data_IF_268067312671
#
_entry.id   IF_268067312671
#
_cell.length_a   1.000
_cell.length_b   1.000
_cell.length_c   1.000
_cell.angle_alpha   90.00
_cell.angle_beta   90.00
_cell.angle_gamma   90.00
#
_symmetry.space_group_name_H-M   'P 1'
#
loop_
_entity.id
_entity.type
_entity.pdbx_description
1 polymer ?
#
# COMPACT_ATOMS: atom_id res chain seq x y z
N UNK A 1 -11.68 -34.69 7.36
CA UNK A 1 -12.71 -33.52 7.83
C UNK A 1 -12.06 -32.06 6.98
N UNK A 2 -12.00 -32.04 5.35
CA UNK A 2 -11.21 -31.21 4.49
C UNK A 2 -11.42 -31.71 3.07
N UNK A 3 -12.51 -32.21 2.83
CA UNK A 3 -13.08 -32.66 1.26
C UNK A 3 -13.89 -31.61 0.40
N UNK A 4 -14.32 -29.87 0.92
CA UNK A 4 -15.29 -29.84 0.49
C UNK A 4 -14.74 -27.90 0.19
N UNK A 5 -13.53 -27.92 -0.21
CA UNK A 5 -12.99 -26.37 -0.78
C UNK A 5 -12.75 -27.04 -1.91
N UNK A 6 -14.13 -26.48 -2.49
CA UNK A 6 -14.40 -26.31 -3.87
C UNK A 6 -13.79 -25.09 -4.58
N UNK A 7 -12.13 -25.18 -5.08
CA UNK A 7 -11.77 -24.26 -5.80
C UNK A 7 -12.44 -23.73 -6.93
N UNK A 8 -12.87 -24.82 -7.60
CA UNK A 8 -13.38 -24.17 -9.22
C UNK A 8 -14.97 -23.34 -8.54
N UNK A 9 -14.96 -23.30 -7.82
CA UNK A 9 -16.29 -21.79 -7.55
C UNK A 9 -16.05 -20.64 -7.08
N UNK A 10 -14.70 -20.40 -6.50
CA UNK A 10 -14.42 -18.81 -6.72
C UNK A 10 -13.64 -18.64 -7.69
N UNK A 11 -13.00 -19.29 -8.86
CA UNK A 11 -12.32 -19.09 -10.15
C UNK A 11 -13.32 -18.42 -11.09
N UNK A 12 -14.91 -18.83 -10.49
CA UNK A 12 -15.91 -18.90 -11.95
C UNK A 12 -16.14 -17.18 -12.33
N UNK A 13 -15.76 -16.13 -11.79
CA UNK A 13 -15.83 -15.02 -13.16
C UNK A 13 -14.21 -14.47 -13.01
N UNK A 14 -13.78 -14.33 -13.99
CA UNK A 14 -12.29 -14.28 -13.96
C UNK A 14 -12.26 -12.53 -14.17
N UNK A 15 -11.74 -11.48 -13.03
CA UNK A 15 -12.41 -10.48 -12.85
C UNK A 15 -11.20 -9.58 -13.41
N UNK A 16 -11.03 -10.05 -15.03
CA UNK A 16 -10.38 -8.98 -16.00
C UNK A 16 -11.01 -7.44 -15.80
N UNK A 17 -11.53 -6.92 -15.65
CA UNK A 17 -11.93 -5.15 -15.27
C UNK A 17 -11.00 -4.57 -14.35
N UNK A 18 -11.27 -5.82 -13.21
CA UNK A 18 -10.82 -5.59 -11.56
C UNK A 18 -9.14 -5.25 -11.98
N UNK A 19 -8.59 -6.28 -12.90
CA UNK A 19 -7.31 -6.28 -12.52
C UNK A 19 -6.12 -5.38 -13.79
N UNK A 20 -7.59 -4.98 -14.51
CA UNK A 20 -7.26 -3.93 -15.46
C UNK A 20 -7.55 -2.48 -14.71
N UNK A 21 -8.14 -2.02 -13.59
CA UNK A 21 -7.90 -0.66 -12.75
C UNK A 21 -6.78 -1.17 -11.86
N UNK A 22 -6.13 -2.18 -11.40
CA UNK A 22 -5.44 -2.38 -10.37
C UNK A 22 -4.37 -2.43 -11.06
N UNK A 23 -3.92 -2.52 -11.79
CA UNK A 23 -2.45 -2.33 -13.17
C UNK A 23 -2.77 -0.69 -13.16
N UNK A 24 -3.89 0.19 -13.47
CA UNK A 24 -3.73 1.44 -13.84
C UNK A 24 -3.24 1.90 -12.51
N UNK A 25 -3.89 1.60 -11.66
CA UNK A 25 -3.91 2.44 -9.95
C UNK A 25 -2.16 2.26 -9.81
N UNK A 26 -1.37 1.19 -10.19
CA UNK A 26 -0.13 1.30 -9.53
C UNK A 26 0.66 2.17 -10.78
N UNK A 27 0.54 1.92 -11.95
CA UNK A 27 0.82 2.83 -12.75
C UNK A 27 1.35 3.91 -12.58
N UNK A 28 -0.23 4.56 -11.69
CA UNK A 28 -0.30 5.95 -11.51
C UNK A 28 0.40 6.29 -10.03
N UNK A 29 0.09 5.39 -9.19
CA UNK A 29 0.96 5.15 -8.07
C UNK A 29 2.57 5.24 -7.75
N UNK A 30 3.11 4.37 -8.65
CA UNK A 30 4.58 3.74 -8.57
C UNK A 30 5.28 5.25 -9.25
N UNK A 31 5.15 6.45 -10.40
CA UNK A 31 5.44 7.45 -10.28
C UNK A 31 5.50 8.18 -9.84
N UNK A 32 4.32 8.61 -8.80
CA UNK A 32 4.39 9.45 -7.87
C UNK A 32 4.82 9.73 -6.51
N UNK A 33 5.04 8.32 -5.75
CA UNK A 33 5.57 7.16 -4.98
C UNK A 33 7.49 7.85 -5.24
N UNK A 34 7.76 7.41 -6.35
CA UNK A 34 8.86 7.36 -6.63
C UNK A 34 9.37 8.58 -6.84
N UNK A 35 9.05 9.66 -7.19
CA UNK A 35 8.92 11.38 -7.30
C UNK A 35 9.40 12.11 -5.94
N UNK A 36 8.29 11.33 -5.03
CA UNK A 36 8.45 11.42 -3.19
C UNK A 36 9.49 11.24 -2.51
N UNK A 37 9.60 9.90 -2.53
CA UNK A 37 10.77 9.10 -1.82
C UNK A 37 12.56 9.63 -2.53
N UNK A 38 12.29 10.09 -3.86
CA UNK A 38 13.30 10.99 -4.62
C UNK A 38 13.62 12.18 -3.87
N UNK A 39 12.43 13.09 -3.79
CA UNK A 39 12.82 14.00 -3.03
C UNK A 39 12.90 14.39 -1.91
N UNK A 40 12.03 13.79 -1.06
CA UNK A 40 12.10 13.60 0.56
C UNK A 40 13.40 12.97 0.88
N UNK A 41 13.87 11.66 0.33
CA UNK A 41 15.03 10.93 1.01
C UNK A 41 16.37 11.06 0.63
N UNK A 42 16.22 11.69 -0.58
CA UNK A 42 17.31 12.19 -1.52
C UNK A 42 18.08 10.75 -2.11
N UNK A 43 16.92 9.66 -2.39
CA UNK A 43 17.47 8.67 -2.72
C UNK A 43 17.66 8.90 -4.49
N UNK A 44 18.64 8.20 -5.03
CA UNK A 44 18.83 7.75 -6.61
C UNK A 44 17.49 7.43 -7.45
N UNK A 45 17.35 8.38 -8.37
CA UNK A 45 15.97 8.05 -9.23
C UNK A 45 15.63 6.25 -9.24
N UNK A 46 16.79 5.38 -9.69
CA UNK A 46 17.03 4.18 -9.58
C UNK A 46 16.50 3.88 -8.65
N UNK A 47 16.78 4.04 -7.63
CA UNK A 47 16.71 3.73 -5.62
C UNK A 47 15.32 3.70 -5.54
N UNK A 48 14.83 5.00 -5.85
CA UNK A 48 13.17 5.68 -5.32
C UNK A 48 12.65 5.09 -6.25
N UNK A 49 12.72 4.57 -7.69
CA UNK A 49 11.95 3.74 -8.47
C UNK A 49 12.04 2.47 -8.04
N UNK A 50 12.58 1.43 -8.14
CA UNK A 50 12.82 0.17 -6.96
C UNK A 50 11.92 0.04 -6.01
N UNK A 51 12.18 1.36 -4.94
CA UNK A 51 11.25 1.10 -3.72
C UNK A 51 9.81 1.18 -4.22
N UNK A 52 9.80 2.13 -5.06
CA UNK A 52 8.23 2.44 -4.68
C UNK A 52 7.74 1.41 -6.34
N UNK A 53 8.31 0.62 -6.71
CA UNK A 53 7.97 -0.73 -7.60
C UNK A 53 7.47 -1.52 -6.43
N UNK A 54 8.38 -1.75 -5.76
CA UNK A 54 8.40 -2.97 -4.76
C UNK A 54 7.33 -3.04 -3.74
N UNK A 55 7.11 -1.77 -2.93
CA UNK A 55 6.42 -1.50 -2.17
C UNK A 55 5.00 -1.54 -2.31
N UNK A 56 4.74 -0.98 -3.81
CA UNK A 56 3.36 -1.19 -4.70
C UNK A 56 3.01 -2.45 -4.75
N UNK A 57 3.96 -3.38 -5.11
CA UNK A 57 3.79 -4.48 -5.72
C UNK A 57 3.61 -5.43 -4.60
N UNK A 58 4.24 -5.77 -4.01
CA UNK A 58 3.83 -6.53 -2.28
C UNK A 58 2.88 -5.73 -1.50
N UNK A 59 2.69 -4.38 -1.80
CA UNK A 59 1.30 -4.18 -0.69
C UNK A 59 0.11 -4.64 -1.38
N UNK A 60 -0.30 -4.83 -2.81
CA UNK A 60 -1.25 -5.27 -3.98
C UNK A 60 -1.39 -6.95 -3.44
N UNK A 61 -0.04 -7.45 -3.73
CA UNK A 61 -0.07 -8.71 -3.44
C UNK A 61 -0.42 -9.25 -1.87
N UNK A 62 -0.41 -8.42 -0.72
CA UNK A 62 -0.70 -8.62 0.29
C UNK A 62 -2.04 -8.59 0.55
N UNK A 63 -2.31 -7.02 -0.31
CA UNK A 63 -4.15 -7.21 -0.45
C UNK A 63 -4.90 -8.01 -1.05
N UNK A 64 -4.28 -8.77 -2.30
CA UNK A 64 -5.14 -9.81 -2.87
C UNK A 64 -4.96 -10.99 -1.49
N UNK A 65 -3.99 -11.68 -1.26
CA UNK A 65 -3.93 -12.47 -0.21
C UNK A 65 -4.93 -12.19 0.73
N UNK A 66 -4.79 -11.14 1.65
CA UNK A 66 -6.09 -10.92 2.47
C UNK A 66 -6.89 -11.57 2.14
N UNK A 67 -7.33 -10.51 0.43
CA UNK A 67 -9.04 -10.84 -0.26
C UNK A 67 -9.65 -11.99 -0.43
N UNK A 68 -8.48 -13.13 -0.56
CA UNK A 68 -8.69 -15.05 -0.79
C UNK A 68 -8.61 -14.87 0.46
N UNK A 69 -7.91 -14.57 1.66
CA UNK A 69 -8.63 -15.16 3.11
C UNK A 69 -9.90 -14.90 3.44
N UNK A 70 -10.65 -13.85 3.07
CA UNK A 70 -11.18 -13.31 3.80
C UNK A 70 -12.82 -13.63 3.20
N UNK A 71 -12.55 -13.43 1.95
CA UNK A 71 -13.78 -13.91 0.70
C UNK A 71 -14.65 -15.57 1.01
N UNK A 72 -14.18 -16.17 1.81
CA UNK A 72 -14.96 -17.51 1.64
C UNK A 72 -15.67 -17.55 3.16
N UNK A 73 -15.07 -16.08 4.03
CA UNK A 73 -15.60 -16.52 5.12
C UNK A 73 -17.14 -16.09 5.31
N UNK A 74 -17.93 -15.63 4.39
CA UNK A 74 -19.07 -14.79 4.03
C UNK A 74 -19.48 -13.38 4.63
N UNK A 75 -17.88 -12.98 5.01
CA UNK A 75 -18.12 -11.52 5.87
C UNK A 75 -18.62 -10.30 4.76
N UNK A 76 -18.80 -10.78 3.29
CA UNK A 76 -19.09 -9.89 2.14
C UNK A 76 -20.63 -10.28 1.50
N UNK A 77 -21.12 -11.09 2.22
CA UNK A 77 -22.58 -11.50 1.66
C UNK A 77 -23.39 -10.23 1.57
N UNK A 78 -23.59 -10.34 3.11
CA UNK A 78 -24.45 -9.07 3.50
C UNK A 78 -23.93 -7.64 2.64
N UNK A 79 -23.03 -7.39 2.51
CA UNK A 79 -22.09 -6.31 1.48
C UNK A 79 -22.48 -6.07 0.01
N UNK A 80 -22.38 -7.40 -0.27
CA UNK A 80 -22.61 -7.83 -1.81
C UNK A 80 -24.09 -7.65 -2.87
N UNK A 81 -24.75 -8.50 -1.22
CA UNK A 81 -26.46 -8.05 -1.75
C UNK A 81 -26.89 -6.55 -1.51
N UNK A 82 -26.39 -5.65 -0.81
CA UNK A 82 -26.45 -4.07 -0.86
C UNK A 82 -25.98 -3.67 -1.58
N UNK A 83 -24.87 -3.72 -2.17
CA UNK A 83 -23.86 -3.42 -3.43
C UNK A 83 -25.04 -3.49 -4.47
N UNK A 84 -25.59 -4.67 -4.42
CA UNK A 84 -26.26 -5.11 -5.65
C UNK A 84 -28.19 -3.87 -5.98
N UNK A 85 -28.08 -4.14 -4.54
CA UNK A 85 -29.26 -3.06 -4.36
C UNK A 85 -29.27 -2.00 -4.37
N UNK A 86 -27.74 -1.37 -3.85
CA UNK A 86 -27.70 -0.10 -4.73
C UNK A 86 -27.76 0.40 -6.38
N UNK A 87 -27.00 -0.43 -6.78
CA UNK A 87 -26.95 -0.38 -8.44
C UNK A 87 -28.30 -0.44 -8.89
N UNK A 88 -28.92 -1.63 -8.22
CA UNK A 88 -30.71 -1.63 -9.39
C UNK A 88 -31.75 -0.37 -8.84
N UNK A 89 -31.28 -0.38 -7.21
CA UNK A 89 -32.40 1.02 -7.31
C UNK A 89 -31.85 1.68 -6.42
N UNK A 90 -30.71 2.32 -6.53
CA UNK A 90 -30.30 3.82 -5.98
C UNK A 90 -30.48 3.90 -4.85
N UNK A 91 -30.63 3.01 -3.87
CA UNK A 91 -31.29 3.25 -2.64
C UNK A 91 -30.16 3.06 -1.30
N UNK A 92 -28.74 3.72 -1.11
CA UNK A 92 -27.82 3.49 -0.15
C UNK A 92 -28.72 3.62 1.12
N UNK A 93 -28.52 2.38 1.73
CA UNK A 93 -28.97 2.54 3.40
C UNK A 93 -27.40 3.17 4.04
N UNK A 94 -28.05 4.10 4.90
CA UNK A 94 -27.34 4.68 6.14
C UNK A 94 -25.98 4.27 6.44
N UNK A 95 -26.21 2.29 6.71
CA UNK A 95 -25.46 1.88 7.04
C UNK A 95 -24.38 1.58 6.08
N UNK A 96 -24.55 1.66 5.13
CA UNK A 96 -23.77 0.45 3.79
C UNK A 96 -22.53 2.21 3.77
N UNK A 97 -22.58 3.42 4.09
CA UNK A 97 -22.28 4.20 3.69
C UNK A 97 -20.91 4.22 4.69
N UNK A 98 -21.42 4.06 5.87
CA UNK A 98 -20.43 3.53 7.48
C UNK A 98 -19.22 2.32 6.90
N UNK A 99 -19.86 1.59 6.08
CA UNK A 99 -19.03 0.13 6.02
C UNK A 99 -17.96 0.85 4.75
N UNK A 100 -18.31 1.66 3.84
CA UNK A 100 -17.22 1.65 2.76
C UNK A 100 -16.41 2.60 3.39
N UNK A 101 -16.52 3.52 3.90
CA UNK A 101 -15.86 5.04 4.97
C UNK A 101 -14.93 3.77 5.24
N UNK A 102 -15.17 3.42 6.45
CA UNK A 102 -14.36 2.47 7.36
C UNK A 102 -13.83 1.71 6.44
N UNK A 103 -14.38 1.15 5.36
CA UNK A 103 -13.13 0.45 4.47
C UNK A 103 -11.72 0.98 3.94
N UNK A 104 -12.62 1.93 3.36
CA UNK A 104 -11.83 2.84 2.71
C UNK A 104 -10.44 3.59 3.22
N UNK A 105 -11.04 3.82 4.97
CA UNK A 105 -10.04 4.28 5.74
C UNK A 105 -9.18 3.04 6.19
N UNK A 106 -9.59 1.96 6.61
CA UNK A 106 -8.41 1.09 7.11
C UNK A 106 -7.73 0.33 6.12
N UNK A 107 -8.06 0.50 4.74
CA UNK A 107 -7.33 -0.39 3.58
C UNK A 107 -6.27 0.90 3.51
N UNK A 108 -6.41 2.21 3.08
CA UNK A 108 -5.50 3.56 3.29
C UNK A 108 -4.57 3.41 4.55
N UNK A 109 -4.92 3.38 5.70
CA UNK A 109 -4.22 2.99 6.38
C UNK A 109 -3.09 1.63 6.59
N UNK A 110 -3.77 0.61 6.07
CA UNK A 110 -3.30 -0.91 6.29
C UNK A 110 -1.95 -0.84 5.34
N UNK A 111 -2.51 -0.28 4.16
CA UNK A 111 -1.68 -0.17 2.97
C UNK A 111 -0.46 0.86 3.30
N UNK A 112 -0.77 1.86 3.98
CA UNK A 112 0.52 3.33 4.80
C UNK A 112 0.84 1.98 5.79
N UNK A 113 0.68 1.34 6.15
CA UNK A 113 1.42 0.26 7.25
C UNK A 113 3.02 -0.77 7.05
N UNK A 114 2.00 -1.30 5.85
CA UNK A 114 2.32 -2.30 4.99
C UNK A 114 3.61 -1.27 4.04
N UNK A 115 3.29 -0.40 3.54
CA UNK A 115 4.32 0.25 2.75
C UNK A 115 5.52 0.64 3.37
N UNK A 116 5.17 1.36 4.63
CA UNK A 116 6.55 1.54 5.50
C UNK A 116 7.39 0.61 5.98
N UNK A 117 6.89 -0.93 6.87
CA UNK A 117 7.51 -1.58 7.01
C UNK A 117 8.04 -2.35 6.06
N UNK A 118 7.39 -2.55 4.47
CA UNK A 118 8.43 -2.85 3.12
C UNK A 118 9.48 -1.89 2.99
N UNK A 119 9.44 -0.69 2.95
CA UNK A 119 10.27 0.53 2.59
C UNK A 119 11.36 0.24 4.05
N UNK A 120 11.19 -0.02 5.42
CA UNK A 120 12.40 -0.03 5.81
C UNK A 120 12.70 -1.01 5.99
N UNK A 121 12.30 -2.36 5.60
CA UNK A 121 12.84 -3.36 5.61
C UNK A 121 13.69 -3.90 4.53
N UNK A 122 13.43 -3.31 3.30
CA UNK A 122 14.40 -3.01 1.87
C UNK A 122 15.56 -2.35 1.97
N UNK A 123 15.27 -1.21 3.05
CA UNK A 123 16.47 -0.18 3.48
C UNK A 123 17.03 -0.96 4.06
N UNK A 124 17.06 -1.24 5.49
CA UNK A 124 18.08 -2.72 5.81
C UNK A 124 18.84 -4.22 5.12
N UNK A 125 17.73 -4.50 4.07
CA UNK A 125 18.14 -5.26 3.52
C UNK A 125 19.31 -5.11 2.54
N UNK A 126 18.77 -4.45 2.12
CA UNK A 126 19.84 -3.72 0.40
C UNK A 126 21.34 -2.79 1.41
N UNK A 127 20.78 -2.34 2.53
CA UNK A 127 22.04 -1.07 3.26
C UNK A 127 22.95 -2.84 3.01
N UNK A 128 24.07 -2.43 2.41
CA UNK A 128 25.02 -3.23 2.89
C UNK A 128 25.76 -3.17 3.87
N UNK A 129 26.04 -4.37 4.75
CA UNK A 129 26.91 -4.62 5.96
C UNK A 129 27.94 -4.73 5.42
N UNK A 130 28.60 -4.07 4.58
CA UNK A 130 30.09 -4.11 4.01
C UNK A 130 30.64 -3.04 3.26
N UNK A 131 29.23 -1.77 3.46
CA UNK A 131 29.93 -0.59 2.92
C UNK A 131 30.77 -0.27 3.95
N UNK A 132 32.60 -0.34 3.45
CA UNK A 132 33.42 -0.38 4.60
C UNK A 132 33.51 1.55 5.47
N UNK A 133 33.27 0.71 6.80
CA UNK A 133 33.97 2.37 7.55
C UNK A 133 35.31 1.87 7.51
N UNK A 134 35.97 2.78 7.03
CA UNK A 134 37.53 2.83 7.54
C UNK A 134 37.43 2.22 8.90
N UNK A 135 38.12 1.02 9.24
CA UNK A 135 39.07 0.68 10.35
C UNK A 135 40.33 1.04 10.72
N UNK A 136 40.53 0.83 12.25
CA UNK A 136 40.26 1.10 13.25
C UNK A 136 41.88 1.84 14.02
N UNK A 137 41.04 2.28 15.53
CA UNK A 137 42.27 2.34 16.58
C UNK A 137 41.51 2.67 17.94
N UNK A 138 41.70 2.47 19.02
CA UNK A 138 41.25 1.73 20.29
C UNK A 138 40.34 3.01 21.24
N UNK A 139 39.70 2.51 21.62
CA UNK A 139 39.11 2.95 22.97
C UNK A 139 37.39 3.05 23.56
N UNK A 140 37.51 2.15 24.20
CA UNK A 140 36.48 1.40 24.59
C UNK A 140 35.36 1.97 25.36
N UNK A 141 35.41 3.21 25.56
CA UNK A 141 34.10 4.48 26.09
C UNK A 141 33.56 4.86 25.00
N UNK A 142 34.28 4.93 23.63
CA UNK A 142 33.30 5.56 22.52
C UNK A 142 32.26 4.83 21.71
N UNK A 143 32.43 3.43 21.90
CA UNK A 143 31.25 2.80 21.33
C UNK A 143 29.99 2.89 21.61
N UNK A 144 29.92 3.03 23.11
CA UNK A 144 28.62 3.00 24.05
C UNK A 144 28.00 4.47 23.58
N UNK A 145 29.11 5.57 23.48
CA UNK A 145 28.07 6.63 22.97
C UNK A 145 27.61 6.66 21.67
N UNK A 146 28.45 6.41 20.55
CA UNK A 146 28.33 6.20 19.45
C UNK A 146 27.04 5.12 19.42
N UNK A 147 26.69 3.68 19.67
CA UNK A 147 25.52 3.34 19.85
C UNK A 147 24.24 4.45 20.33
N UNK A 148 24.52 5.57 20.85
CA UNK A 148 23.41 6.44 21.56
C UNK A 148 23.28 7.01 20.32
N UNK A 149 23.91 7.83 19.94
CA UNK A 149 23.89 8.54 18.75
C UNK A 149 23.68 7.81 17.33
N UNK A 150 23.43 6.94 17.14
CA UNK A 150 23.36 5.87 15.96
C UNK A 150 21.62 5.35 16.16
N UNK A 151 21.42 5.05 17.65
CA UNK A 151 19.89 4.94 18.21
C UNK A 151 18.80 6.64 17.87
N UNK A 152 19.89 7.66 18.27
CA UNK A 152 19.53 8.52 18.27
C UNK A 152 18.72 8.97 16.13
N UNK A 153 20.00 8.61 15.56
CA UNK A 153 19.92 9.12 14.30
C UNK A 153 18.59 7.99 13.49
N UNK A 154 18.60 6.91 14.08
CA UNK A 154 17.93 5.66 13.48
C UNK A 154 16.09 6.28 13.99
N UNK A 155 15.86 6.81 15.00
CA UNK A 155 14.73 7.48 15.17
C UNK A 155 14.33 8.67 14.24
N UNK A 156 15.00 9.22 14.50
CA UNK A 156 14.94 10.81 13.57
C UNK A 156 14.46 10.50 12.12
N UNK A 157 15.40 9.31 11.65
CA UNK A 157 15.34 8.68 10.25
C UNK A 157 14.03 8.05 9.92
N UNK A 158 13.59 7.61 10.75
CA UNK A 158 12.69 6.58 10.92
C UNK A 158 10.94 7.69 10.92
N UNK A 159 11.22 8.89 11.46
CA UNK A 159 10.41 9.65 11.41
C UNK A 159 10.13 10.35 10.03
N UNK A 160 11.13 10.87 9.52
CA UNK A 160 10.85 11.10 8.17
C UNK A 160 11.13 10.20 7.16
N UNK A 161 11.18 8.54 7.48
CA UNK A 161 10.89 7.93 6.70
C UNK A 161 8.94 7.54 6.30
N UNK A 162 8.56 7.52 7.88
CA UNK A 162 7.20 7.19 8.15
C UNK A 162 6.58 8.65 7.21
N UNK A 163 6.48 9.74 7.79
CA UNK A 163 6.41 11.18 7.17
C UNK A 163 6.10 11.20 5.60
N UNK A 164 7.09 10.51 5.21
CA UNK A 164 7.57 10.74 3.52
C UNK A 164 6.52 9.55 2.84
N UNK A 165 6.97 8.50 3.69
CA UNK A 165 5.70 7.16 3.33
C UNK A 165 4.19 7.43 3.16
N UNK A 166 3.33 8.45 4.49
CA UNK A 166 2.52 8.86 4.59
C UNK A 166 2.45 9.98 3.35
N UNK A 167 3.21 10.84 3.06
CA UNK A 167 2.93 12.12 2.43
C UNK A 167 2.47 11.50 0.62
N UNK A 168 3.96 9.88 0.29
CA UNK A 168 3.57 9.34 -0.78
C UNK A 168 2.36 8.89 -0.78
N UNK A 169 1.63 7.59 0.02
CA UNK A 169 0.72 7.21 0.22
C UNK A 169 -0.55 8.10 -0.15
N UNK A 170 -0.56 9.83 0.37
CA UNK A 170 -1.89 10.27 0.20
C UNK A 170 -1.98 11.27 -1.12
N UNK A 171 -0.68 11.65 -2.07
CA UNK A 171 -0.72 11.87 -2.82
C UNK A 171 -1.42 10.74 -4.03
N UNK A 172 -0.30 9.38 -3.89
CA UNK A 172 -1.24 8.55 -4.77
C UNK A 172 -2.38 8.12 -4.37
N UNK A 173 -3.27 8.38 -3.76
CA UNK A 173 -4.51 7.40 -3.39
C UNK A 173 -5.30 9.21 -3.74
N UNK A 174 -5.04 10.08 -3.76
CA UNK A 174 -5.88 11.40 -4.46
C UNK A 174 -5.40 11.81 -5.74
N UNK A 175 -4.61 10.75 -6.42
CA UNK A 175 -4.36 11.03 -8.15
C UNK A 175 -5.29 9.64 -8.30
N UNK A 176 -5.22 8.73 -8.04
CA UNK A 176 -6.20 7.89 -7.90
C UNK A 176 -7.63 8.15 -7.82
N UNK A 177 -7.72 8.45 -6.68
CA UNK A 177 -9.60 9.43 -6.57
C UNK A 177 -9.91 10.59 -7.71
N UNK A 178 -8.82 11.30 -8.48
CA UNK A 178 -8.51 11.99 -9.43
C UNK A 178 -9.66 11.23 -10.68
N UNK A 179 -8.59 10.18 -10.70
CA UNK A 179 -9.09 9.57 -12.19
C UNK A 179 -10.07 9.07 -11.89
N UNK A 180 -10.44 8.21 -10.76
CA UNK A 180 -12.12 7.88 -10.52
C UNK A 180 -13.19 8.87 -10.68
N UNK A 181 -12.92 9.60 -10.04
CA UNK A 181 -14.20 10.82 -10.12
C UNK A 181 -14.29 11.08 -11.77
N UNK A 182 -12.96 11.35 -12.59
CA UNK A 182 -13.15 11.78 -13.97
C UNK A 182 -13.98 10.72 -14.76
N UNK A 183 -13.74 9.65 -14.14
CA UNK A 183 -14.18 8.27 -14.85
C UNK A 183 -16.20 8.22 -14.56
N UNK A 184 -16.14 8.82 -13.19
CA UNK A 184 -17.51 8.77 -13.13
C UNK A 184 -18.34 9.77 -13.97
N UNK A 185 -17.85 10.79 -13.89
CA UNK A 185 -18.03 12.12 -14.23
C UNK A 185 -18.27 11.98 -16.03
N UNK A 186 -17.47 11.21 -16.58
CA UNK A 186 -17.21 11.33 -18.12
C UNK A 186 -18.67 9.89 -18.23
N UNK A 187 -19.08 9.26 -17.01
CA UNK A 187 -19.89 8.07 -17.62
C UNK A 187 -21.29 8.87 -17.19
N UNK A 188 -21.73 9.71 -16.16
CA UNK A 188 -22.71 10.37 -15.81
C UNK A 188 -23.22 11.33 -17.61
N UNK A 189 -22.30 11.51 -18.66
CA UNK A 189 -22.95 12.61 -19.36
C UNK A 189 -22.71 11.45 -20.58
N UNK A 190 -23.16 10.11 -20.23
CA UNK A 190 -23.36 8.88 -21.45
C UNK A 190 -24.71 8.53 -21.22
N UNK A 191 -25.22 9.04 -20.33
CA UNK A 191 -26.79 8.40 -20.25
C UNK A 191 -28.26 9.90 -20.10
#
# INVERSE_FOLDING_TARGET
>A
MFDNFDFSASFRVFPSGVILFDFLFLLIAIPVEAYILNKRLKFDKRTSSFYAISMNVFSNVIGWVIFFILEPNNFFDRYKSQLINFLLYNRLDGEVYGGIVFAAFTTFFGTLMVKFLLLRLFIIALSNPGEKKPEPEPEDTILLQRKSRRAHRTGWQSTSLFTTTLIANSLSYSAITLVVLFRLFARTQSV
#
